data_IF_211829176288
#
_entry.id   IF_211829176288
#
_cell.length_a   1.000
_cell.length_b   1.000
_cell.length_c   1.000
_cell.angle_alpha   90.00
_cell.angle_beta   90.00
_cell.angle_gamma   90.00
#
_symmetry.space_group_name_H-M   'P 1'
#
loop_
_entity.id
_entity.type
_entity.pdbx_description
1 polymer ?
#
# COMPACT_ATOMS: atom_id res chain seq x y z
N UNK A 1 4.21 -12.74 4.50
CA UNK A 1 3.88 -11.56 5.65
C UNK A 1 4.06 -12.25 6.80
N UNK A 2 4.82 -12.12 7.74
CA UNK A 2 4.59 -12.66 9.10
C UNK A 2 3.98 -12.71 9.60
N UNK A 3 3.47 -13.74 10.68
CA UNK A 3 2.40 -13.73 11.45
C UNK A 3 2.67 -12.14 13.10
N UNK A 4 1.30 -11.93 13.47
CA UNK A 4 1.78 -11.07 14.61
C UNK A 4 2.52 -11.19 15.87
N UNK A 5 2.73 -12.78 15.87
CA UNK A 5 3.76 -13.48 17.27
C UNK A 5 5.17 -13.36 16.40
N UNK A 6 5.49 -13.48 15.67
CA UNK A 6 6.64 -13.44 14.41
C UNK A 6 7.15 -11.88 14.21
N UNK A 7 6.13 -10.96 14.16
CA UNK A 7 6.38 -9.54 14.11
C UNK A 7 6.98 -8.82 15.42
N UNK A 8 6.20 -9.29 16.88
CA UNK A 8 6.81 -9.62 18.24
C UNK A 8 7.82 -9.57 18.45
N UNK A 9 8.23 -11.15 18.22
CA UNK A 9 9.63 -11.62 18.28
C UNK A 9 10.84 -10.69 17.58
N UNK A 10 10.37 -10.22 16.39
CA UNK A 10 11.22 -9.52 15.53
C UNK A 10 11.15 -8.05 16.32
N UNK A 11 11.02 -7.08 16.68
CA UNK A 11 10.20 -6.28 17.23
C UNK A 11 11.02 -6.29 18.67
N UNK A 12 11.00 -7.15 19.43
CA UNK A 12 12.05 -7.42 20.81
C UNK A 12 13.24 -7.92 20.73
N UNK A 13 13.71 -8.45 19.47
CA UNK A 13 15.08 -8.24 18.53
C UNK A 13 15.98 -7.48 18.34
N UNK A 14 15.19 -6.15 18.17
CA UNK A 14 16.09 -5.32 17.80
C UNK A 14 16.68 -4.50 18.82
N UNK A 15 18.15 -4.28 18.47
CA UNK A 15 18.77 -3.16 19.19
C UNK A 15 18.46 -2.05 18.85
N UNK A 16 19.01 -0.65 19.63
CA UNK A 16 18.53 0.40 19.80
C UNK A 16 18.39 1.18 18.36
N UNK A 17 19.89 1.34 18.12
CA UNK A 17 20.08 1.79 16.72
C UNK A 17 19.05 1.00 15.83
N UNK A 18 19.39 0.29 15.71
CA UNK A 18 18.11 -0.27 14.54
C UNK A 18 16.64 -0.31 14.52
N UNK A 19 16.16 0.01 16.03
CA UNK A 19 14.62 0.60 16.40
C UNK A 19 15.31 2.17 16.09
N UNK A 20 16.21 2.87 16.14
CA UNK A 20 16.16 4.03 15.51
C UNK A 20 15.71 4.59 14.21
N UNK A 21 16.83 3.45 13.42
CA UNK A 21 16.86 3.54 12.01
C UNK A 21 15.53 3.28 11.38
N UNK A 22 15.06 2.43 11.36
CA UNK A 22 13.82 1.98 11.29
C UNK A 22 12.51 3.05 11.71
N UNK A 23 12.63 3.50 13.38
CA UNK A 23 11.71 4.41 13.38
C UNK A 23 11.81 5.51 12.48
N UNK A 24 13.35 6.24 12.37
CA UNK A 24 13.37 7.27 11.13
C UNK A 24 12.61 7.53 10.29
N UNK A 25 12.77 6.22 9.22
CA UNK A 25 12.09 5.78 8.47
C UNK A 25 11.14 5.54 7.97
N UNK A 26 10.59 5.33 9.18
CA UNK A 26 8.70 5.30 9.78
C UNK A 26 8.26 6.69 9.28
N UNK A 27 8.59 7.46 10.02
CA UNK A 27 8.32 8.87 10.17
C UNK A 27 9.04 9.51 8.96
N UNK A 28 9.48 9.41 8.26
CA UNK A 28 9.55 10.05 6.94
C UNK A 28 8.53 9.16 5.96
N UNK A 29 8.30 8.20 6.37
CA UNK A 29 7.52 7.48 5.00
C UNK A 29 6.09 8.50 5.13
N UNK A 30 5.66 8.31 7.04
CA UNK A 30 4.24 8.32 7.08
C UNK A 30 4.24 10.50 6.90
N UNK A 31 5.71 10.93 6.88
CA UNK A 31 5.41 12.15 6.75
C UNK A 31 5.20 12.47 4.89
N UNK A 32 5.45 11.85 3.89
CA UNK A 32 5.39 11.65 2.86
C UNK A 32 3.84 11.19 2.50
N UNK A 33 3.51 10.00 3.27
CA UNK A 33 1.88 9.97 2.72
C UNK A 33 1.21 10.74 2.98
N UNK A 34 1.23 11.45 4.49
CA UNK A 34 0.25 12.59 4.89
C UNK A 34 0.77 13.44 3.60
N UNK A 35 1.75 14.04 2.54
CA UNK A 35 1.93 14.82 1.31
C UNK A 35 1.02 14.02 0.55
N UNK A 36 0.92 13.09 0.04
CA UNK A 36 1.18 12.19 -1.56
C UNK A 36 -0.24 11.76 -0.96
N UNK A 37 -1.56 12.28 0.52
CA UNK A 37 -2.79 11.32 0.26
C UNK A 37 -3.16 12.04 -0.54
N UNK A 38 -4.16 11.80 -1.51
CA UNK A 38 -5.13 12.16 -2.36
C UNK A 38 -5.62 11.95 -3.69
N UNK A 39 -6.52 12.26 -4.37
CA UNK A 39 -6.83 11.97 -5.80
C UNK A 39 -5.80 13.17 -6.57
N UNK A 40 -5.24 12.13 -7.48
CA UNK A 40 -3.95 12.95 -8.44
C UNK A 40 -2.60 12.65 -8.09
N UNK A 41 -2.35 12.14 -6.06
CA UNK A 41 -1.06 11.62 -5.84
C UNK A 41 -0.70 10.45 -6.74
N UNK A 42 0.78 10.35 -6.94
CA UNK A 42 1.74 9.38 -7.42
C UNK A 42 1.64 8.06 -6.42
N UNK A 43 1.81 6.69 -7.25
CA UNK A 43 1.32 5.51 -6.84
C UNK A 43 2.45 5.42 -5.51
N UNK A 44 2.27 5.01 -4.38
CA UNK A 44 3.38 4.86 -3.53
C UNK A 44 4.46 4.07 -3.68
N UNK A 45 4.20 3.21 -4.52
CA UNK A 45 5.82 2.24 -5.10
C UNK A 45 6.76 3.36 -5.15
N UNK A 46 6.12 4.48 -5.74
CA UNK A 46 7.44 5.78 -6.31
C UNK A 46 7.69 6.68 -4.94
N UNK A 47 6.92 7.12 -4.31
CA UNK A 47 7.66 8.01 -3.10
C UNK A 47 7.52 7.61 -1.84
N UNK A 48 7.32 6.44 -1.62
CA UNK A 48 8.13 5.29 -0.38
C UNK A 48 9.67 5.18 -0.49
N UNK A 49 10.35 5.68 -1.83
CA UNK A 49 11.86 5.37 -1.83
C UNK A 49 12.49 6.76 -1.33
N UNK A 50 12.71 6.33 0.13
CA UNK A 50 13.65 7.42 0.91
C UNK A 50 14.89 7.48 0.78
N UNK A 51 15.44 8.88 0.84
CA UNK A 51 16.50 9.12 0.52
C UNK A 51 17.65 9.09 1.50
N UNK A 52 18.65 8.14 1.99
CA UNK A 52 19.82 8.20 2.78
C UNK A 52 20.76 9.40 2.87
N UNK A 53 20.83 9.19 2.14
CA UNK A 53 22.44 10.06 1.53
C UNK A 53 23.38 9.64 0.94
N UNK A 54 24.18 10.40 0.08
CA UNK A 54 24.98 10.10 -1.10
C UNK A 54 26.62 9.36 -0.22
N UNK A 55 26.42 8.61 -0.70
CA UNK A 55 27.75 7.79 0.36
C UNK A 55 29.70 8.00 0.19
N UNK A 56 29.74 8.31 0.66
CA UNK A 56 31.51 8.88 0.94
C UNK A 56 31.24 10.56 0.47
N UNK A 57 30.46 11.23 0.35
CA UNK A 57 30.41 12.19 0.14
C UNK A 57 29.37 13.31 0.63
N UNK A 58 29.89 13.06 2.60
CA UNK A 58 28.66 13.91 3.63
C UNK A 58 28.68 15.13 3.51
N UNK A 59 29.58 15.88 2.59
CA UNK A 59 29.76 17.60 2.31
C UNK A 59 28.52 17.79 1.49
N UNK A 60 27.69 17.24 0.85
CA UNK A 60 26.29 16.87 0.52
C UNK A 60 25.00 17.11 1.72
N UNK A 61 25.35 16.77 2.99
CA UNK A 61 24.25 16.83 3.54
C UNK A 61 24.40 18.12 4.31
N UNK A 62 24.06 19.34 3.50
CA UNK A 62 24.55 20.53 3.53
C UNK A 62 22.87 21.23 4.80
N UNK A 63 23.12 22.32 5.79
CA UNK A 63 22.11 22.88 6.12
C UNK A 63 20.56 22.93 5.75
N UNK A 64 19.69 22.14 6.29
CA UNK A 64 18.07 22.30 5.43
C UNK A 64 18.13 20.83 4.32
N UNK A 65 19.36 20.27 4.39
CA UNK A 65 19.16 18.53 3.51
C UNK A 65 17.85 17.91 4.18
N UNK A 66 16.96 17.26 3.80
CA UNK A 66 16.08 16.37 4.18
C UNK A 66 16.49 15.14 3.47
N UNK A 67 17.61 14.59 3.61
CA UNK A 67 18.23 13.38 4.11
C UNK A 67 17.84 12.69 5.12
N UNK A 68 17.61 11.78 5.34
CA UNK A 68 17.37 10.54 6.77
C UNK A 68 18.41 10.72 7.78
N UNK A 69 19.77 10.28 7.06
CA UNK A 69 21.16 10.70 7.33
C UNK A 69 21.01 11.86 8.30
N UNK A 70 21.06 12.40 7.99
CA UNK A 70 20.65 14.29 8.86
C UNK A 70 19.93 14.20 10.07
N UNK A 71 18.83 13.77 9.51
CA UNK A 71 17.89 13.20 11.22
C UNK A 71 18.30 12.45 12.10
N UNK A 72 19.12 11.15 11.28
CA UNK A 72 20.18 10.33 12.37
C UNK A 72 21.24 10.55 13.00
N UNK A 73 21.62 11.73 12.14
CA UNK A 73 22.87 12.37 12.96
C UNK A 73 22.13 13.70 13.96
N UNK A 74 21.37 13.87 13.88
CA UNK A 74 21.01 14.77 14.85
C UNK A 74 20.62 14.30 16.04
N UNK A 75 20.21 12.75 16.22
CA UNK A 75 20.17 11.63 16.76
C UNK A 75 21.32 10.92 17.42
N UNK A 76 22.34 11.07 17.27
CA UNK A 76 23.90 10.62 17.43
C UNK A 76 23.67 9.17 16.85
N UNK A 77 23.03 9.44 16.26
CA UNK A 77 23.17 7.68 15.35
C UNK A 77 24.01 7.03 14.13
N UNK A 78 24.93 8.24 13.95
CA UNK A 78 25.01 7.67 12.46
C UNK A 78 27.18 7.81 13.44
N UNK A 79 27.18 6.46 12.50
CA UNK A 79 28.69 5.91 12.38
C UNK A 79 29.32 5.00 11.72
N UNK A 80 30.36 4.59 11.76
CA UNK A 80 30.76 3.21 10.67
C UNK A 80 30.06 2.28 10.66
N UNK A 81 29.35 1.94 11.43
CA UNK A 81 28.26 0.79 11.79
C UNK A 81 27.46 0.98 10.83
N UNK A 82 26.73 2.24 10.22
CA UNK A 82 25.58 2.26 9.45
C UNK A 82 25.37 1.36 8.59
N UNK A 83 26.36 1.46 7.96
CA UNK A 83 25.72 0.17 6.06
C UNK A 83 25.67 -1.26 6.95
N UNK A 84 25.99 -1.38 8.25
CA UNK A 84 25.52 -2.41 8.60
C UNK A 84 24.30 -2.62 9.62
N UNK A 85 23.76 -1.46 9.87
CA UNK A 85 22.39 -1.67 10.33
C UNK A 85 21.43 -1.78 9.44
N UNK A 86 21.65 -0.89 8.00
CA UNK A 86 20.79 -1.33 6.79
C UNK A 86 20.48 -2.55 6.11
N UNK A 87 22.09 -3.16 6.12
CA UNK A 87 21.80 -4.64 5.76
C UNK A 87 20.83 -5.17 6.55
N UNK A 88 21.36 -5.34 8.31
CA UNK A 88 20.68 -6.31 9.40
C UNK A 88 19.23 -5.98 9.14
N UNK A 89 18.52 -4.34 9.05
CA UNK A 89 16.94 -4.38 8.94
C UNK A 89 16.81 -5.32 7.32
N UNK A 90 17.37 -5.18 6.18
CA UNK A 90 17.11 -6.01 4.81
C UNK A 90 16.71 -6.95 5.27
N UNK A 91 17.91 -7.74 5.67
CA UNK A 91 18.15 -9.30 5.85
C UNK A 91 16.52 -9.55 6.76
N UNK A 92 16.21 -9.36 7.59
CA UNK A 92 15.11 -9.24 8.78
C UNK A 92 13.77 -8.82 7.50
N UNK A 93 13.90 -8.38 6.52
CA UNK A 93 12.75 -8.17 5.87
C UNK A 93 11.76 -7.12 6.21
N UNK A 94 12.53 -6.03 6.82
CA UNK A 94 11.88 -5.09 7.55
C UNK A 94 11.92 -3.72 6.48
N UNK A 95 13.32 -3.44 5.65
CA UNK A 95 13.14 -2.66 4.61
C UNK A 95 13.96 -3.14 3.24
N UNK A 96 13.73 -2.64 1.89
CA UNK A 96 14.50 -2.62 0.83
C UNK A 96 15.29 -1.45 0.91
N UNK A 97 16.53 -1.82 0.48
CA UNK A 97 17.87 -0.59 0.17
C UNK A 97 18.08 -1.03 -1.09
N UNK A 98 18.29 0.43 -1.93
CA UNK A 98 18.95 0.35 -3.72
C UNK A 98 19.64 1.61 -3.58
N UNK A 99 21.06 1.63 -4.12
CA UNK A 99 21.68 2.56 -4.50
C UNK A 99 20.97 3.29 -6.13
N UNK A 100 20.55 4.57 -5.79
CA UNK A 100 20.63 5.42 -7.02
C UNK A 100 21.41 6.50 -7.70
N UNK A 101 21.92 7.01 -8.41
CA UNK A 101 22.41 7.94 -8.88
C UNK A 101 21.64 9.46 -8.46
N UNK A 102 22.77 10.13 -7.71
CA UNK A 102 21.95 11.59 -7.19
C UNK A 102 22.27 12.71 -8.36
N UNK A 103 22.60 12.28 -9.96
CA UNK A 103 22.84 13.43 -10.90
C UNK A 103 23.99 14.15 -10.75
N UNK A 104 24.95 13.84 -10.07
CA UNK A 104 26.17 14.81 -9.48
C UNK A 104 27.18 13.82 -9.27
N UNK A 105 28.89 14.04 -10.30
CA UNK A 105 29.63 13.19 -10.52
C UNK A 105 30.77 14.01 -9.20
N UNK A 106 30.88 13.33 -8.63
CA UNK A 106 32.43 13.38 -8.15
C UNK A 106 33.64 13.58 -8.89
N UNK A 107 34.08 15.33 -8.81
CA UNK A 107 35.14 16.03 -9.71
C UNK A 107 36.52 15.08 -9.43
N UNK A 108 36.95 14.07 -8.35
CA UNK A 108 38.29 13.70 -8.26
C UNK A 108 38.08 12.38 -8.97
N UNK A 109 37.55 11.27 -9.01
CA UNK A 109 37.00 10.29 -9.39
C UNK A 109 36.31 10.10 -10.77
N UNK A 110 35.89 11.22 -11.68
CA UNK A 110 34.76 10.91 -12.27
C UNK A 110 33.65 10.41 -12.40
N UNK A 111 32.98 9.91 -11.38
CA UNK A 111 32.19 8.71 -11.14
C UNK A 111 31.39 9.37 -10.77
N UNK A 112 29.63 8.70 -11.05
CA UNK A 112 28.63 9.34 -10.69
C UNK A 112 28.30 9.11 -9.06
N UNK A 113 28.26 10.10 -8.67
CA UNK A 113 27.68 9.83 -6.99
C UNK A 113 26.34 9.16 -6.52
N UNK A 114 26.57 8.09 -5.68
CA UNK A 114 25.35 7.36 -5.60
C UNK A 114 24.82 7.32 -4.06
N UNK A 115 23.52 7.59 -3.94
CA UNK A 115 22.85 7.44 -2.63
C UNK A 115 22.36 6.35 -2.82
N UNK A 116 22.33 5.85 -1.16
CA UNK A 116 21.67 4.97 -0.81
C UNK A 116 19.96 5.27 -0.71
N UNK A 117 19.42 4.78 -1.05
CA UNK A 117 17.64 4.82 -0.80
C UNK A 117 17.12 3.55 -0.42
N UNK A 118 16.19 3.81 0.97
CA UNK A 118 15.42 3.35 1.71
C UNK A 118 14.00 2.79 1.59
N UNK A 119 13.25 1.49 2.04
CA UNK A 119 11.94 1.64 1.78
C UNK A 119 11.54 1.15 2.88
N UNK A 120 10.47 1.08 3.22
CA UNK A 120 9.94 0.07 4.31
C UNK A 120 8.50 -0.88 3.70
N UNK A 121 9.43 -2.25 4.15
CA UNK A 121 8.58 -3.36 3.82
C UNK A 121 6.76 -2.96 4.30
N UNK A 122 5.99 -4.20 4.42
CA UNK A 122 4.68 -4.12 5.10
C UNK A 122 4.96 -4.50 6.69
N UNK A 123 5.96 -5.28 6.36
CA UNK A 123 6.47 -5.64 7.84
C UNK A 123 7.18 -5.11 8.54
N UNK A 124 7.99 -4.39 7.89
CA UNK A 124 8.65 -3.04 8.59
C UNK A 124 7.77 -1.95 9.06
N UNK A 125 6.84 -1.61 8.51
CA UNK A 125 6.07 -0.35 8.98
C UNK A 125 5.00 -1.17 9.85
N UNK A 126 4.57 -1.95 10.04
CA UNK A 126 4.09 -2.77 11.36
C UNK A 126 5.12 -3.33 12.60
N UNK A 127 6.21 -3.68 12.34
CA UNK A 127 7.50 -3.28 13.60
C UNK A 127 7.35 -1.79 14.06
N UNK A 128 7.21 -1.17 13.12
CA UNK A 128 7.52 0.03 13.25
C UNK A 128 6.19 0.86 14.26
N UNK A 129 5.05 0.74 14.06
CA UNK A 129 3.81 0.58 15.06
C UNK A 129 4.19 0.30 16.10
N UNK A 130 4.26 -1.10 16.08
CA UNK A 130 4.73 -1.72 17.50
C UNK A 130 5.22 -1.13 18.66
N UNK A 131 6.28 -0.72 18.07
CA UNK A 131 7.51 -0.04 18.34
C UNK A 131 7.11 1.35 19.07
N UNK A 132 6.16 1.56 18.32
CA UNK A 132 5.18 3.23 19.25
C UNK A 132 4.15 2.74 19.84
N UNK A 133 3.95 1.53 19.79
CA UNK A 133 2.25 1.53 20.36
C UNK A 133 1.15 2.04 19.97
N UNK A 134 1.21 2.49 18.33
CA UNK A 134 0.32 2.71 17.23
C UNK A 134 -0.66 1.34 17.11
N UNK A 135 -2.05 1.19 17.19
CA UNK A 135 -2.65 0.61 16.64
C UNK A 135 -2.62 -0.21 15.57
N UNK A 136 -1.86 -1.72 15.37
CA UNK A 136 -2.63 -2.18 13.98
C UNK A 136 -3.07 -1.30 13.10
N UNK A 137 -2.83 -1.25 11.39
CA UNK A 137 -3.45 -0.51 10.82
C UNK A 137 -4.81 -2.06 11.11
N UNK A 138 -5.86 -1.17 10.70
CA UNK A 138 -7.11 -2.38 10.81
C UNK A 138 -7.03 -3.03 9.74
N UNK A 139 -7.27 -4.57 10.31
CA UNK A 139 -7.08 -5.86 9.02
C UNK A 139 -8.13 -5.24 8.70
N UNK A 140 -8.10 -5.42 6.97
CA UNK A 140 -9.05 -5.40 5.84
C UNK A 140 -10.04 -6.66 6.35
N UNK A 141 -11.19 -6.10 6.96
CA UNK A 141 -12.29 -7.29 7.55
C UNK A 141 -12.14 -8.46 6.86
N UNK A 142 -12.32 -9.00 7.84
CA UNK A 142 -12.49 -10.53 7.16
C UNK A 142 -14.02 -10.67 6.66
N UNK A 143 -14.69 -10.05 7.92
CA UNK A 143 -16.13 -10.02 7.30
C UNK A 143 -16.07 -9.11 5.75
N UNK A 144 -16.95 -10.27 4.69
CA UNK A 144 -17.37 -9.90 3.87
C UNK A 144 -18.24 -8.44 3.68
N UNK A 145 -17.37 -7.37 3.60
CA UNK A 145 -18.30 -5.98 3.33
C UNK A 145 -19.93 -6.17 2.93
N UNK A 146 -20.61 -5.68 3.26
CA UNK A 146 -22.09 -6.07 2.62
C UNK A 146 -21.75 -5.20 1.36
N UNK A 147 -22.67 -6.39 0.10
CA UNK A 147 -22.58 -5.46 -1.35
C UNK A 147 -23.36 -3.85 -1.28
N UNK A 148 -22.78 -3.11 -2.07
CA UNK A 148 -23.13 -1.97 -2.09
C UNK A 148 -24.81 -2.23 -3.13
N UNK A 149 -25.78 -1.41 -3.02
CA UNK A 149 -26.73 -1.27 -3.62
C UNK A 149 -26.68 -1.55 -5.37
N UNK A 150 -25.58 -0.85 -5.60
CA UNK A 150 -25.58 -1.22 -7.41
C UNK A 150 -24.76 -2.66 -7.65
N UNK A 151 -24.47 -3.16 -6.34
CA UNK A 151 -23.55 -4.58 -6.91
C UNK A 151 -24.91 -5.33 -6.69
N UNK A 152 -25.54 -5.33 -5.83
CA UNK A 152 -26.89 -5.90 -5.70
C UNK A 152 -27.78 -5.52 -6.87
N UNK A 153 -28.07 -4.55 -7.28
CA UNK A 153 -28.47 -4.74 -8.38
C UNK A 153 -28.26 -5.53 -9.48
N UNK A 154 -26.75 -5.42 -10.10
CA UNK A 154 -26.17 -6.13 -11.04
C UNK A 154 -26.28 -7.46 -10.58
N UNK A 155 -26.36 -7.96 -9.49
CA UNK A 155 -26.72 -9.70 -9.15
C UNK A 155 -27.85 -9.75 -9.36
N UNK A 156 -29.09 -8.63 -8.86
CA UNK A 156 -30.39 -9.11 -9.16
C UNK A 156 -31.14 -8.87 -11.14
N UNK A 157 -30.22 -8.39 -11.16
CA UNK A 157 -30.69 -8.62 -12.99
C UNK A 157 -30.09 -9.65 -13.54
N UNK A 158 -28.67 -10.11 -13.21
CA UNK A 158 -28.14 -11.30 -13.80
C UNK A 158 -29.04 -12.72 -13.03
N UNK A 159 -30.08 -12.39 -11.93
CA UNK A 159 -30.82 -13.45 -11.10
C UNK A 159 -31.84 -13.06 -12.59
N UNK A 160 -32.28 -12.33 -13.02
CA UNK A 160 -33.55 -12.38 -13.94
C UNK A 160 -33.08 -12.78 -15.21
N UNK A 161 -31.94 -12.41 -15.80
CA UNK A 161 -31.43 -12.81 -16.56
C UNK A 161 -30.57 -14.60 -16.57
N UNK A 162 -30.30 -15.11 -16.22
CA UNK A 162 -29.74 -15.89 -15.90
C UNK A 162 -28.59 -16.61 -16.98
N UNK A 163 -29.13 -16.62 -18.28
CA UNK A 163 -28.72 -17.77 -19.44
C UNK A 163 -28.21 -16.32 -20.59
N UNK A 164 -28.06 -15.13 -20.10
CA UNK A 164 -27.81 -14.11 -20.96
C UNK A 164 -26.41 -13.42 -20.57
N UNK A 165 -25.92 -13.02 -21.23
CA UNK A 165 -24.62 -12.18 -21.10
C UNK A 165 -25.20 -10.58 -20.86
N UNK A 166 -24.72 -9.86 -19.98
CA UNK A 166 -25.61 -8.18 -19.80
C UNK A 166 -24.00 -7.45 -19.26
N UNK A 167 -23.97 -6.09 -20.19
CA UNK A 167 -23.06 -4.56 -19.75
C UNK A 167 -23.91 -3.98 -18.65
N UNK A 168 -22.48 -3.63 -17.86
CA UNK A 168 -23.04 -3.37 -16.35
C UNK A 168 -24.22 -1.83 -16.49
N UNK A 169 -24.76 -1.74 -17.63
CA UNK A 169 -25.60 -0.32 -17.54
C UNK A 169 -27.17 -0.87 -17.53
N UNK A 170 -26.88 -2.21 -18.16
CA UNK A 170 -28.74 -3.29 -18.16
C UNK A 170 -29.50 -2.37 -17.14
N UNK A 171 -28.88 -2.72 -15.38
CA UNK A 171 -30.16 -2.41 -14.92
C UNK A 171 -30.47 -1.08 -14.65
N UNK A 172 -30.24 -0.18 -15.63
CA UNK A 172 -30.07 1.30 -15.49
C UNK A 172 -30.58 1.82 -16.65
N UNK A 173 -30.34 1.11 -17.49
CA UNK A 173 -30.63 2.17 -18.87
C UNK A 173 -29.63 2.81 -19.45
N UNK A 174 -29.40 3.65 -18.71
CA UNK A 174 -28.44 4.48 -18.36
C UNK A 174 -28.05 5.34 -16.88
N UNK A 175 -26.70 4.50 -17.05
CA UNK A 175 -26.09 4.59 -15.38
C UNK A 175 -25.70 5.56 -14.88
N UNK A 176 -26.29 5.75 -13.46
CA UNK A 176 -26.62 7.28 -12.67
C UNK A 176 -24.95 7.08 -11.98
N UNK A 177 -23.89 6.17 -11.84
CA UNK A 177 -22.61 6.01 -11.56
C UNK A 177 -21.28 6.31 -12.49
N UNK A 178 -20.68 7.17 -11.66
CA UNK A 178 -18.69 7.24 -11.98
C UNK A 178 -18.46 5.87 -12.69
N UNK A 179 -18.22 5.50 -14.24
CA UNK A 179 -18.26 4.41 -14.96
C UNK A 179 -16.89 3.51 -14.19
N UNK A 180 -16.01 4.32 -13.45
CA UNK A 180 -14.66 3.63 -12.82
C UNK A 180 -15.19 3.03 -11.41
N UNK A 181 -16.36 4.17 -10.82
CA UNK A 181 -16.72 3.30 -9.76
C UNK A 181 -17.42 1.98 -10.14
N UNK A 182 -18.35 1.72 -11.01
CA UNK A 182 -19.47 0.96 -11.28
C UNK A 182 -18.35 -0.40 -11.57
N UNK A 183 -17.47 -0.30 -13.02
CA UNK A 183 -16.15 -0.94 -13.43
C UNK A 183 -15.85 -1.89 -12.40
N UNK A 184 -15.62 -0.78 -11.03
CA UNK A 184 -14.49 -1.22 -9.53
C UNK A 184 -15.62 -2.56 -8.86
N UNK A 185 -17.06 -2.05 -8.72
CA UNK A 185 -17.82 -3.13 -8.45
C UNK A 185 -18.30 -4.47 -8.85
N UNK A 186 -18.20 -4.41 -10.21
CA UNK A 186 -18.00 -5.56 -10.99
C UNK A 186 -17.44 -6.71 -11.42
N UNK A 187 -15.67 -5.86 -11.04
CA UNK A 187 -14.39 -6.51 -11.18
C UNK A 187 -14.51 -6.88 -9.44
N UNK A 188 -15.02 -6.54 -8.34
CA UNK A 188 -15.61 -6.81 -6.93
C UNK A 188 -16.26 -8.38 -6.88
N UNK A 189 -17.57 -8.53 -7.66
CA UNK A 189 -18.39 -9.09 -8.64
C UNK A 189 -17.98 -10.19 -8.56
N UNK A 190 -16.92 -10.39 -9.66
CA UNK A 190 -16.13 -11.34 -10.08
C UNK A 190 -15.58 -11.77 -9.46
N UNK A 191 -14.57 -11.34 -8.75
CA UNK A 191 -13.67 -11.73 -7.94
C UNK A 191 -14.43 -12.28 -6.83
N UNK A 192 -15.53 -11.67 -5.87
CA UNK A 192 -16.35 -12.88 -4.94
C UNK A 192 -17.35 -13.67 -5.56
N UNK A 193 -16.64 -14.26 -7.35
CA UNK A 193 -17.30 -15.68 -7.91
C UNK A 193 -19.39 -15.39 -7.72
N UNK A 194 -19.79 -13.95 -7.90
CA UNK A 194 -21.32 -13.97 -7.93
C UNK A 194 -21.24 -13.38 -9.18
N UNK A 195 -20.45 -12.86 -9.77
CA UNK A 195 -20.86 -12.72 -11.76
C UNK A 195 -19.55 -13.43 -12.47
N UNK A 196 -19.52 -13.58 -13.61
CA UNK A 196 -18.68 -13.79 -13.94
C UNK A 196 -18.19 -13.57 -15.23
N UNK A 197 -17.43 -13.69 -16.21
CA UNK A 197 -17.23 -12.38 -17.67
C UNK A 197 -16.14 -11.46 -17.39
N UNK A 198 -16.14 -10.78 -18.56
CA UNK A 198 -15.20 -9.47 -18.71
C UNK A 198 -15.37 -8.51 -18.14
N UNK A 199 -15.81 -7.94 -17.08
CA UNK A 199 -16.13 -6.82 -16.61
C UNK A 199 -15.36 -5.08 -17.66
N UNK A 200 -16.28 -4.21 -18.09
CA UNK A 200 -17.64 -4.26 -17.34
C UNK A 200 -18.68 -4.78 -18.34
N UNK A 201 -18.35 -5.62 -19.54
CA UNK A 201 -19.19 -5.86 -20.26
C UNK A 201 -19.39 -7.82 -20.13
N UNK A 202 -20.74 -7.83 -20.81
CA UNK A 202 -20.14 -9.98 -20.98
C UNK A 202 -20.46 -10.29 -19.56
N UNK A 203 -21.26 -9.58 -18.40
CA UNK A 203 -21.35 -9.92 -17.21
C UNK A 203 -22.39 -11.14 -17.30
N UNK A 204 -22.04 -12.33 -17.03
CA UNK A 204 -23.33 -13.46 -16.58
C UNK A 204 -23.23 -13.80 -14.73
N UNK A 205 -24.70 -14.15 -14.52
CA UNK A 205 -24.74 -14.57 -13.22
C UNK A 205 -24.40 -15.97 -12.91
N UNK A 206 -23.58 -16.10 -12.07
CA UNK A 206 -22.68 -17.33 -11.49
C UNK A 206 -24.39 -18.53 -10.93
N UNK A 207 -23.91 -19.47 -10.57
CA UNK A 207 -24.42 -20.37 -9.54
C UNK A 207 -24.57 -19.70 -8.24
N UNK A 208 -23.52 -19.46 -7.66
CA UNK A 208 -23.12 -18.52 -6.42
C UNK A 208 -24.32 -17.16 -6.31
N UNK A 209 -24.17 -16.45 -7.66
CA UNK A 209 -24.84 -15.21 -7.72
C UNK A 209 -26.06 -15.49 -7.59
N UNK A 210 -27.06 -16.81 -8.27
CA UNK A 210 -28.20 -17.30 -8.73
C UNK A 210 -28.85 -17.18 -7.20
N UNK A 211 -28.35 -18.23 -5.79
CA UNK A 211 -28.59 -18.21 -4.71
C UNK A 211 -28.83 -17.25 -3.76
N UNK A 212 -28.39 -15.79 -4.06
CA UNK A 212 -27.57 -14.89 -3.27
C UNK A 212 -29.29 -14.59 -2.75
N UNK A 213 -29.75 -14.11 -2.04
CA UNK A 213 -31.19 -13.51 -1.45
C UNK A 213 -30.88 -11.85 -1.24
N UNK A 214 -31.13 -11.13 -2.26
CA UNK A 214 -30.79 -10.01 -2.66
C UNK A 214 -31.86 -9.07 -1.45
N UNK A 215 -32.46 -9.50 -1.17
CA UNK A 215 -34.03 -9.50 -0.50
C UNK A 215 -33.93 -9.32 0.88
N UNK A 216 -32.55 -9.75 1.71
CA UNK A 216 -32.16 -10.28 2.65
C UNK A 216 -31.36 -9.25 2.89
N UNK A 217 -30.67 -8.26 1.97
CA UNK A 217 -29.10 -7.45 2.47
C UNK A 217 -30.22 -5.90 3.05
N UNK A 218 -29.06 -5.64 3.85
CA UNK A 218 -29.77 -4.27 4.72
C UNK A 218 -29.91 -3.33 3.64
N UNK A 219 -29.48 -2.95 2.89
CA UNK A 219 -29.64 -1.80 2.10
C UNK A 219 -30.07 -2.29 0.47
N UNK A 220 -30.51 -3.22 -0.17
CA UNK A 220 -31.31 -3.75 -0.79
C UNK A 220 -32.56 -2.39 -1.32
N UNK A 221 -32.81 -1.72 -2.27
CA UNK A 221 -33.39 -1.15 -2.92
C UNK A 221 -34.40 -1.68 -4.64
N UNK A 222 -35.35 -2.16 -4.27
CA UNK A 222 -35.84 -2.25 -5.61
C UNK A 222 -36.15 -1.11 -6.71
N UNK A 223 -35.77 -1.35 -8.52
CA UNK A 223 -36.20 0.13 -8.73
C UNK A 223 -37.61 0.06 -8.71
N UNK A 224 -38.40 1.07 -8.59
CA UNK A 224 -39.69 1.63 -8.28
C UNK A 224 -40.80 1.41 -9.76
#
# INVERSE_FOLDING_TARGET
MAGAAALVVIAAGLNERQRAYLLATYDEDQAREATHRGPGGPPARRWRWIEYGPVGHKWLDGPGSRLLRAKLTQSGMVSQGTGATWAALAERGLLTTRHEHTGLIDTRSRRAIRSLMVRLTTDGRKVARLLRGEPPTRPRSMEPKPLSLSALRLVAYGQQHPEEAFDFHAPWGVCPLDYLVVLGICRGLVKRGLLAGDPPTRLRITPAGSVLDVTQETNWKPFA
#
